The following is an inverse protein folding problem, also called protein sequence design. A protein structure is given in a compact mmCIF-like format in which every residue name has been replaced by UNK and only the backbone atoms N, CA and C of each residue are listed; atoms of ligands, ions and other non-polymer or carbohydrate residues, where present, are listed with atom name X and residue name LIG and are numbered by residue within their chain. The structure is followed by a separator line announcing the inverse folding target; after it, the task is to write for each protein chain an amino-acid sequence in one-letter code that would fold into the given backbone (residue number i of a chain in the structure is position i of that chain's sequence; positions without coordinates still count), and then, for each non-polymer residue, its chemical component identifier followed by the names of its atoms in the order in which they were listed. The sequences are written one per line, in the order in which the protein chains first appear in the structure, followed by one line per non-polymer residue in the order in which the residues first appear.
data_IF_516186962810
#
_entry.id   IF_516186962810
#
_cell.length_a   1.000
_cell.length_b   1.000
_cell.length_c   1.000
_cell.angle_alpha   90.00
_cell.angle_beta   90.00
_cell.angle_gamma   90.00
#
_symmetry.space_group_name_H-M   'P 1'
#
loop_
_entity.id
_entity.type
_entity.pdbx_description
1 polymer ?
#
# COMPACT_ATOMS: atom_id res chain seq x y z
N UNK A 1 1.04 -6.26 18.11
CA UNK A 1 1.15 -5.77 17.25
C UNK A 1 2.27 -6.10 16.36
N UNK A 2 3.64 -6.45 17.52
CA UNK A 2 4.71 -6.77 16.51
C UNK A 2 5.03 -7.72 16.16
N UNK A 3 4.07 -8.91 16.44
CA UNK A 3 3.77 -10.10 15.51
C UNK A 3 3.33 -10.06 14.04
N UNK A 4 1.98 -9.43 13.86
CA UNK A 4 1.68 -9.02 12.82
C UNK A 4 2.68 -8.31 11.86
N UNK A 5 3.02 -7.39 12.17
CA UNK A 5 4.34 -6.96 11.33
C UNK A 5 5.44 -7.50 11.09
N UNK A 6 6.07 -8.49 11.58
CA UNK A 6 6.86 -9.60 11.51
C UNK A 6 6.51 -10.36 9.97
N UNK A 7 4.94 -10.91 10.58
CA UNK A 7 4.12 -11.99 9.59
C UNK A 7 4.34 -11.16 8.42
N UNK A 8 3.65 -9.91 8.30
CA UNK A 8 3.30 -9.45 6.61
C UNK A 8 4.56 -9.13 6.13
N UNK A 9 5.95 -8.42 6.74
CA UNK A 9 6.79 -8.12 6.36
C UNK A 9 7.85 -9.94 5.90
N UNK A 10 7.58 -11.07 6.49
CA UNK A 10 8.76 -11.46 6.00
C UNK A 10 7.56 -12.53 5.48
N UNK A 11 6.69 -13.11 5.83
CA UNK A 11 6.24 -14.41 4.91
C UNK A 11 4.64 -14.28 4.89
N UNK A 12 4.18 -13.04 4.47
CA UNK A 12 3.07 -12.67 3.32
C UNK A 12 3.23 -11.39 2.68
N UNK A 13 4.64 -10.70 2.60
CA UNK A 13 5.12 -9.70 1.43
C UNK A 13 4.36 -10.06 -0.18
N UNK A 14 4.59 -11.09 -0.23
CA UNK A 14 3.86 -11.49 -2.01
C UNK A 14 2.58 -11.91 -2.18
N UNK A 15 1.53 -12.10 -1.09
CA UNK A 15 0.17 -12.36 -0.87
C UNK A 15 -0.35 -11.65 -0.14
N UNK A 16 0.23 -10.20 -0.14
CA UNK A 16 -0.07 -8.79 1.01
C UNK A 16 -0.91 -7.97 -0.47
N UNK A 17 -1.57 -7.54 -0.46
CA UNK A 17 -2.54 -6.88 -0.86
C UNK A 17 -3.17 -5.37 -0.41
N UNK A 18 -3.32 -4.50 -0.49
CA UNK A 18 -3.33 -3.15 0.29
C UNK A 18 -4.51 -2.50 -0.35
N UNK A 19 -4.75 -2.62 -1.21
CA UNK A 19 -6.12 -2.01 -1.95
C UNK A 19 -7.34 -3.17 -1.12
N UNK A 20 -7.32 -4.09 -0.37
CA UNK A 20 -8.00 -4.92 -0.06
C UNK A 20 -8.06 -5.36 1.05
N UNK A 21 -6.99 -4.67 1.95
CA UNK A 21 -6.23 -5.11 3.54
C UNK A 21 -6.27 -4.42 4.63
N UNK A 22 -5.74 -2.94 3.73
CA UNK A 22 -5.32 -1.98 4.58
C UNK A 22 -6.95 -0.65 4.76
N UNK A 23 -8.37 -0.87 3.88
CA UNK A 23 -9.23 -0.07 4.15
C UNK A 23 -10.36 -0.62 5.03
N UNK A 24 -10.27 -1.13 6.08
CA UNK A 24 -11.36 -1.64 7.06
C UNK A 24 -11.50 -3.25 6.57
N UNK A 25 -12.20 -3.53 8.09
CA UNK A 25 -12.57 -5.02 8.06
C UNK A 25 -13.29 -5.30 6.79
N UNK A 26 -14.65 -4.50 6.61
CA UNK A 26 -15.76 -5.21 6.09
C UNK A 26 -15.28 -5.13 4.57
N UNK A 27 -13.94 -4.41 4.14
CA UNK A 27 -13.10 -4.82 2.55
C UNK A 27 -12.73 -6.15 2.85
N UNK A 28 -12.15 -6.57 3.84
CA UNK A 28 -11.02 -8.17 3.62
C UNK A 28 -12.73 -8.93 3.67
N UNK A 29 -13.60 -8.57 4.71
CA UNK A 29 -14.94 -9.69 4.63
C UNK A 29 -15.42 -9.74 3.35
N UNK A 30 -15.97 -8.82 2.76
CA UNK A 30 -15.91 -9.15 1.28
C UNK A 30 -14.92 -9.60 -0.01
N UNK A 31 -14.15 -9.28 0.23
CA UNK A 31 -13.13 -9.64 -0.70
C UNK A 31 -12.67 -11.64 -0.27
N UNK A 32 -12.94 -11.81 1.00
CA UNK A 32 -13.45 -13.80 1.71
C UNK A 32 -14.57 -13.95 0.73
N UNK A 33 -15.41 -13.10 0.72
CA UNK A 33 -16.63 -14.03 0.45
C UNK A 33 -16.69 -13.84 -1.10
N UNK A 34 -16.59 -12.92 -1.64
CA UNK A 34 -15.84 -13.28 -3.10
C UNK A 34 -15.47 -14.54 -3.68
N UNK A 35 -13.76 -14.41 -2.71
CA UNK A 35 -13.19 -15.76 -3.29
C UNK A 35 -13.55 -16.88 -2.97
N UNK A 36 -14.59 -17.36 -1.47
CA UNK A 36 -15.52 -18.19 -0.98
C UNK A 36 -16.45 -18.55 -2.60
N UNK A 37 -17.12 -17.44 -2.99
CA UNK A 37 -17.80 -17.82 -4.12
C UNK A 37 -17.45 -18.14 -5.17
N UNK A 38 -16.15 -18.18 -5.64
CA UNK A 38 -15.56 -19.13 -6.39
C UNK A 38 -15.25 -20.37 -6.68
N UNK A 39 -15.25 -20.39 -5.50
CA UNK A 39 -14.56 -21.94 -4.59
C UNK A 39 -13.45 -22.28 -5.75
N UNK A 40 -13.43 -23.42 -6.38
CA UNK A 40 -12.28 -24.00 -7.11
C UNK A 40 -11.77 -23.32 -8.04
N UNK A 41 -12.81 -22.72 -8.73
CA UNK A 41 -12.36 -21.72 -9.68
C UNK A 41 -11.52 -20.82 -9.40
N UNK A 42 -11.35 -20.00 -8.30
CA UNK A 42 -10.59 -19.23 -8.13
C UNK A 42 -8.90 -18.98 -8.31
N UNK A 43 -8.59 -17.56 -8.46
CA UNK A 43 -7.32 -18.07 -9.26
C UNK A 43 -6.34 -17.84 -8.27
N UNK A 44 -5.59 -18.83 -8.58
CA UNK A 44 -4.67 -19.02 -7.73
C UNK A 44 -3.48 -18.00 -6.83
N UNK A 45 -3.47 -16.58 -7.35
CA UNK A 45 -3.59 -15.93 -6.48
C UNK A 45 -4.25 -15.44 -5.29
N UNK A 46 -5.69 -15.61 -5.67
CA UNK A 46 -6.48 -15.38 -4.80
C UNK A 46 -6.73 -16.19 -3.16
N UNK A 47 -6.34 -17.33 -3.66
CA UNK A 47 -6.04 -18.71 -3.24
C UNK A 47 -5.07 -18.28 -2.05
N UNK A 48 -3.66 -17.65 -2.47
CA UNK A 48 -2.49 -17.41 -2.03
C UNK A 48 -2.70 -16.56 -1.23
N UNK A 49 -3.86 -15.34 -1.37
CA UNK A 49 -3.82 -14.40 -0.70
C UNK A 49 -5.13 -14.34 0.53
N UNK A 50 -5.92 -16.04 0.60
CA UNK A 50 -6.67 -16.03 1.52
C UNK A 50 -6.44 -16.27 2.78
N UNK A 51 -5.06 -17.24 3.16
CA UNK A 51 -4.53 -17.34 4.53
C UNK A 51 -4.34 -15.88 5.01
N UNK A 52 -3.94 -14.89 4.03
CA UNK A 52 -3.16 -13.44 4.87
C UNK A 52 -4.73 -12.66 5.31
N UNK A 53 -5.55 -12.75 4.34
CA UNK A 53 -7.05 -11.96 4.44
C UNK A 53 -7.53 -12.76 5.98
N UNK A 54 -7.76 -13.75 6.38
CA UNK A 54 -7.67 -14.63 7.48
C UNK A 54 -6.69 -13.86 8.49
N UNK A 55 -5.81 -13.77 7.96
CA UNK A 55 -5.03 -12.71 9.96
C UNK A 55 -5.25 -11.56 9.83
N UNK A 56 -5.35 -10.72 8.73
CA UNK A 56 -5.89 -9.41 9.06
C UNK A 56 -7.13 -9.38 9.61
N UNK A 57 -8.34 -9.93 9.49
CA UNK A 57 -9.44 -10.05 10.15
C UNK A 57 -9.11 -9.87 11.31
N UNK A 58 -8.51 -11.33 11.64
CA UNK A 58 -8.04 -11.46 13.19
C UNK A 58 -7.53 -10.30 13.95
N UNK A 59 -6.62 -9.61 12.98
CA UNK A 59 -5.76 -8.36 13.78
C UNK A 59 -6.96 -7.25 13.59
N UNK A 60 -7.96 -7.24 13.20
CA UNK A 60 -8.72 -6.10 12.95
C UNK A 60 -10.11 -6.58 14.20
N UNK A 61 -9.80 -7.72 14.32
CA UNK A 61 -11.06 -8.26 15.20
C UNK A 61 -10.57 -7.86 17.07
N UNK A 62 -9.04 -7.52 16.77
CA UNK A 62 -8.21 -7.37 18.35
C UNK A 62 -7.87 -6.24 18.11
N UNK A 63 -8.18 -5.62 17.57
CA UNK A 63 -8.60 -3.84 17.61
C UNK A 63 -7.37 -2.87 16.97
N UNK A 64 -6.71 -4.32 16.54
CA UNK A 64 -5.53 -3.44 15.89
C UNK A 64 -5.25 -2.98 14.15
N UNK A 65 -4.83 -1.65 13.86
CA UNK A 65 -5.63 -1.24 12.75
C UNK A 65 -4.02 -1.16 11.87
N UNK A 66 -4.53 -0.54 10.11
CA UNK A 66 -2.93 -0.28 9.81
C UNK A 66 -3.48 0.97 9.00
N UNK A 67 -2.57 1.69 8.94
CA UNK A 67 -2.07 3.55 9.22
C UNK A 67 -2.20 3.38 7.39
N UNK A 68 -2.44 4.74 6.69
CA UNK A 68 -2.45 4.49 5.16
C UNK A 68 -0.94 4.32 4.82
N UNK A 69 -0.70 4.41 3.87
CA UNK A 69 0.55 4.22 3.22
C UNK A 69 0.91 5.61 2.73
N UNK A 70 2.13 5.94 3.12
CA UNK A 70 2.64 7.51 3.30
C UNK A 70 3.66 7.46 2.19
N UNK A 71 4.32 8.18 1.81
CA UNK A 71 5.36 8.45 0.76
C UNK A 71 6.77 8.59 1.79
N UNK A 72 6.49 9.37 3.05
CA UNK A 72 7.35 9.83 3.86
C UNK A 72 7.63 9.21 4.48
N UNK A 73 6.43 8.35 5.57
CA UNK A 73 6.26 7.57 6.52
C UNK A 73 6.45 6.17 6.41
N UNK A 74 6.11 5.44 5.28
CA UNK A 74 6.16 4.29 4.69
C UNK A 74 7.68 3.41 4.42
N UNK A 75 8.19 2.40 4.46
CA UNK A 75 9.13 2.12 4.50
C UNK A 75 8.76 1.40 2.77
N UNK A 76 9.42 1.32 1.94
CA UNK A 76 9.44 0.25 0.53
C UNK A 76 9.02 -0.87 0.62
N UNK A 77 9.70 -1.20 1.58
CA UNK A 77 9.80 -2.96 1.51
C UNK A 77 9.12 -3.73 3.28
N UNK A 78 9.03 -3.01 4.10
CA UNK A 78 8.82 -3.06 5.70
C UNK A 78 7.73 -2.68 5.86
N UNK A 79 6.64 -3.17 6.95
CA UNK A 79 5.55 -2.74 7.50
C UNK A 79 6.53 -2.17 8.89
N UNK A 80 5.47 -1.26 9.22
CA UNK A 80 6.23 -0.51 10.54
C UNK A 80 5.44 -0.59 11.29
N UNK A 81 5.76 -0.30 12.93
CA UNK A 81 4.74 -0.47 14.11
C UNK A 81 4.71 1.31 14.69
N UNK A 82 3.61 1.58 14.53
CA UNK A 82 3.33 3.02 14.84
C UNK A 82 2.03 2.98 16.21
N UNK A 83 2.39 3.03 17.02
CA UNK A 83 1.64 2.54 18.56
C UNK A 83 1.05 1.50 18.36
N UNK A 84 -0.05 1.36 18.45
CA UNK A 84 -0.41 -0.19 18.45
C UNK A 84 -1.43 -0.19 16.70
N UNK A 85 -0.90 0.81 15.80
CA UNK A 85 -1.28 0.42 14.28
C UNK A 85 0.22 0.43 13.46
N UNK A 86 -0.49 -0.12 12.49
CA UNK A 86 0.84 -0.93 11.68
C UNK A 86 0.89 -0.24 10.33
N UNK A 87 1.70 0.60 9.79
CA UNK A 87 2.25 1.20 8.62
C UNK A 87 2.52 0.48 7.44
N UNK A 88 1.88 0.25 6.59
CA UNK A 88 2.09 -0.70 5.11
C UNK A 88 3.51 -0.22 4.69
N UNK A 89 4.18 -0.72 3.59
CA UNK A 89 5.24 -0.87 2.98
C UNK A 89 4.51 0.07 1.46
N UNK A 90 5.01 0.70 0.96
CA UNK A 90 5.10 1.20 -0.62
C UNK A 90 4.78 -0.06 -1.30
N UNK A 91 5.51 -1.27 -1.15
CA UNK A 91 5.56 -2.42 -2.52
C UNK A 91 4.51 -3.03 -2.07
N UNK A 92 3.37 -2.91 -0.82
CA UNK A 92 1.89 -3.57 -0.81
C UNK A 92 1.26 -3.18 -1.04
N UNK A 93 1.36 -2.02 -2.40
CA UNK A 93 0.41 -1.51 -3.35
C UNK A 93 0.57 -2.62 -4.40
N UNK A 94 -0.34 -3.03 -4.86
CA UNK A 94 -0.68 -4.04 -6.05
C UNK A 94 0.14 -3.61 -7.18
N UNK A 95 0.84 -4.09 -7.88
CA UNK A 95 1.41 -3.56 -9.17
C UNK A 95 2.56 -3.15 -8.69
N UNK A 96 2.86 -2.30 -7.85
CA UNK A 96 4.04 -1.42 -7.46
C UNK A 96 5.23 -2.91 -7.42
N UNK A 97 6.23 -2.35 -8.37
CA UNK A 97 7.48 -3.24 -8.26
C UNK A 97 8.11 -2.94 -7.11
N UNK A 98 9.76 -3.46 -6.84
CA UNK A 98 10.77 -3.31 -5.60
C UNK A 98 11.11 -2.54 -6.29
N UNK A 99 11.63 -1.85 -7.45
CA UNK A 99 12.68 -0.92 -7.67
C UNK A 99 11.68 0.54 -7.55
N UNK A 100 10.47 0.46 -7.75
CA UNK A 100 10.12 2.12 -8.24
C UNK A 100 9.70 2.60 -7.22
N UNK A 101 9.24 1.33 -5.51
CA UNK A 101 8.89 1.48 -4.27
C UNK A 101 10.36 1.80 -3.83
N UNK A 102 11.59 1.48 -4.05
CA UNK A 102 12.52 1.84 -3.47
C UNK A 102 13.06 2.94 -3.62
N UNK A 103 12.98 3.39 -5.34
CA UNK A 103 13.23 4.81 -5.70
C UNK A 103 12.63 6.13 -5.29
N UNK A 104 10.86 5.85 -5.10
CA UNK A 104 10.32 6.67 -4.30
C UNK A 104 11.03 6.76 -2.81
N UNK A 105 10.57 5.70 -2.41
CA UNK A 105 11.23 5.96 -0.57
C UNK A 105 12.24 6.81 -0.16
N UNK A 106 13.50 6.59 -1.14
CA UNK A 106 14.80 7.08 -1.32
C UNK A 106 14.76 8.46 -1.46
N UNK A 107 14.01 8.81 -2.72
CA UNK A 107 13.44 10.50 -2.95
C UNK A 107 13.13 11.06 -1.95
N UNK A 108 12.44 10.74 -1.54
CA UNK A 108 11.08 11.10 -0.81
C UNK A 108 11.93 11.56 0.50
N UNK A 109 12.77 11.07 0.81
CA UNK A 109 13.33 10.83 2.03
C UNK A 109 14.63 12.13 1.94
N UNK A 110 15.44 12.75 1.24
CA UNK A 110 15.73 14.07 1.03
C UNK A 110 15.44 15.07 0.66
N UNK A 111 13.87 14.87 0.09
CA UNK A 111 12.89 16.46 0.30
C UNK A 111 11.97 16.25 0.02
N UNK A 112 10.99 16.52 0.67
CA UNK A 112 9.37 16.13 0.08
C UNK A 112 9.11 17.07 -1.43
N UNK A 113 8.01 16.22 -1.96
CA UNK A 113 7.56 16.48 -4.07
C UNK A 113 6.44 17.67 -3.42
N UNK A 114 6.52 18.19 -4.35
CA UNK A 114 5.80 19.64 -4.33
C UNK A 114 4.74 19.30 -5.42
N UNK A 115 5.17 18.58 -6.55
CA UNK A 115 3.67 18.17 -7.30
C UNK A 115 4.38 16.42 -7.65
N UNK A 116 3.23 16.13 -8.28
CA UNK A 116 3.02 15.32 -9.30
C UNK A 116 4.31 15.10 -9.80
N UNK A 117 4.36 15.47 -11.08
CA UNK A 117 5.47 15.67 -11.89
C UNK A 117 7.09 15.58 -11.26
N UNK A 118 7.18 16.54 -10.03
CA UNK A 118 7.89 16.13 -9.30
C UNK A 118 8.21 14.39 -8.78
N UNK A 119 7.28 13.78 -8.34
CA UNK A 119 7.43 12.71 -8.16
C UNK A 119 8.08 11.71 -9.20
N UNK A 120 7.20 11.64 -9.98
CA UNK A 120 7.56 11.36 -11.48
C UNK A 120 9.24 11.45 -11.92
N UNK A 121 9.17 12.69 -12.16
CA UNK A 121 10.43 12.83 -12.42
C UNK A 121 11.99 12.61 -11.21
N UNK A 122 11.69 12.81 -10.17
CA UNK A 122 12.71 12.39 -8.97
C UNK A 122 13.02 10.88 -8.69
N UNK A 123 11.77 10.08 -8.55
CA UNK A 123 12.02 9.26 -8.57
C UNK A 123 11.63 8.42 -9.77
N UNK A 124 11.97 8.78 -10.87
CA UNK A 124 12.02 7.93 -12.53
C UNK A 124 10.85 7.00 -12.77
N UNK A 125 9.71 7.35 -12.07
CA UNK A 125 8.85 6.23 -12.25
C UNK A 125 7.94 6.35 -13.80
N UNK A 126 6.73 5.48 -14.17
CA UNK A 126 6.14 6.40 -15.28
C UNK A 126 4.73 6.14 -14.68
N UNK A 127 3.79 6.66 -15.69
CA UNK A 127 2.32 6.83 -15.46
C UNK A 127 1.74 6.14 -14.40
N UNK A 128 2.08 4.34 -14.61
CA UNK A 128 1.48 3.46 -14.39
C UNK A 128 1.68 3.17 -12.48
N UNK A 129 2.61 3.67 -12.55
CA UNK A 129 3.44 3.72 -10.91
C UNK A 129 2.06 5.31 -10.20
N UNK A 130 2.22 6.21 -11.29
CA UNK A 130 2.04 7.30 -10.34
C UNK A 130 -0.10 6.85 -10.53
N UNK A 131 -0.40 6.16 -11.39
CA UNK A 131 -1.76 5.74 -11.32
C UNK A 131 -1.80 5.41 -9.99
N UNK A 132 -1.24 4.10 -9.28
CA UNK A 132 -0.75 2.77 -8.27
C UNK A 132 -1.30 4.37 -7.09
N UNK A 133 -0.08 4.97 -7.18
CA UNK A 133 -0.42 5.77 -5.71
C UNK A 133 -1.38 6.88 -5.64
N UNK A 134 -1.51 7.19 -6.93
CA UNK A 134 -3.31 8.45 -6.53
C UNK A 134 -4.18 7.37 -6.10
N UNK A 135 -4.43 6.25 -6.56
CA UNK A 135 -5.22 5.17 -6.45
C UNK A 135 -5.52 4.72 -5.04
N UNK A 136 -4.01 4.83 -4.05
CA UNK A 136 -3.76 5.01 -2.40
C UNK A 136 -3.58 5.73 -1.96
N UNK A 137 -3.95 6.90 -2.26
CA UNK A 137 -4.24 8.04 -1.58
C UNK A 137 -2.78 8.92 -1.38
N UNK A 138 -1.85 7.89 -1.90
CA UNK A 138 -0.45 8.66 -1.85
C UNK A 138 -0.16 10.25 -2.14
N UNK A 139 -0.66 10.46 -3.62
CA UNK A 139 -0.35 11.91 -3.97
C UNK A 139 -1.73 12.68 -3.62
N UNK A 140 -2.61 12.76 -2.39
CA UNK A 140 -3.88 13.59 -2.02
C UNK A 140 -3.45 15.12 -1.57
N UNK A 141 -3.80 15.83 -2.00
CA UNK A 141 -3.13 17.37 -1.87
C UNK A 141 -1.96 17.73 -2.37
N UNK A 142 -1.21 17.19 -3.48
CA UNK A 142 -0.36 17.54 -4.26
C UNK A 142 -0.46 17.62 -5.60
N UNK A 143 -0.56 19.13 -6.52
CA UNK A 143 -0.92 19.41 -7.48
C UNK A 143 0.19 18.87 -8.89
N UNK A 144 -0.88 18.83 -9.40
CA UNK A 144 0.12 17.81 -11.10
C UNK A 144 1.18 18.68 -11.15
N UNK A 145 1.31 19.98 -11.43
CA UNK A 145 2.81 20.59 -11.94
C UNK A 145 2.67 21.60 -11.00
N UNK A 146 4.39 22.36 -10.73
CA UNK A 146 5.16 22.93 -10.31
C UNK A 146 4.82 24.77 -10.46
N UNK A 147 3.97 24.53 -11.81
CA UNK A 147 4.29 25.37 -12.47
C UNK A 147 2.63 26.28 -11.83
N UNK A 148 3.30 27.61 -11.77
CA UNK A 148 2.10 28.31 -10.99
C UNK A 148 1.30 28.97 -12.63
N UNK A 149 0.12 28.87 -12.97
CA UNK A 149 -0.49 29.57 -13.48
C UNK A 149 -0.79 31.39 -13.00
N UNK A 150 -0.22 31.59 -14.37
CA UNK A 150 -0.37 32.71 -14.06
C UNK A 150 -2.09 33.94 -14.69
N UNK A 151 -2.67 32.65 -15.08
CA UNK A 151 -4.02 32.99 -15.59
C UNK A 151 -4.98 32.21 -14.88
N UNK A 152 -4.62 32.48 -13.87
CA UNK A 152 -6.00 31.57 -13.09
C UNK A 152 -5.68 29.95 -12.05
#
# INVERSE_FOLDING_TARGET
VAYYSAFFSIRAADNFDASCMIYGEEKVKNKMKEIDAQGNAAAKKDLDMYPVLELVLEMYERGIKFLPIDLYKSHWKNFLIEGDSIRPPINSIPGMGPIAAESIYNVAKEEEFMSIDEVRMRAKVGDSVISLLKENHCLDGLPESNQISLFG
#
